data_IF_980348088101
#
_entry.id   IF_980348088101
#
_cell.length_a   1.000
_cell.length_b   1.000
_cell.length_c   1.000
_cell.angle_alpha   90.00
_cell.angle_beta   90.00
_cell.angle_gamma   90.00
#
_symmetry.space_group_name_H-M   'P 1'
#
loop_
_entity.id
_entity.type
_entity.pdbx_description
1 polymer ?
#
# COMPACT_ATOMS: atom_id res chain seq x y z
N UNK A 1 -38.95 -11.53 -15.55
CA UNK A 1 -39.61 -11.19 -14.13
C UNK A 1 -39.19 -9.47 -14.58
N UNK A 2 -40.27 -8.68 -14.35
CA UNK A 2 -40.23 -7.08 -14.83
C UNK A 2 -39.27 -6.70 -13.45
N UNK A 3 -38.73 -5.40 -14.29
CA UNK A 3 -37.86 -4.31 -13.44
C UNK A 3 -38.53 -3.95 -12.45
N UNK A 4 -39.70 -3.93 -12.65
CA UNK A 4 -40.73 -3.46 -11.23
C UNK A 4 -40.65 -4.33 -10.13
N UNK A 5 -40.35 -5.45 -10.30
CA UNK A 5 -40.58 -6.64 -9.10
C UNK A 5 -38.93 -6.80 -8.48
N UNK A 6 -37.78 -5.95 -9.53
CA UNK A 6 -36.79 -5.99 -8.66
C UNK A 6 -36.36 -4.72 -7.42
N UNK A 7 -37.37 -3.39 -8.18
CA UNK A 7 -37.76 -2.56 -7.60
C UNK A 7 -38.27 -2.59 -6.05
N UNK A 8 -39.61 -3.47 -6.24
CA UNK A 8 -39.90 -3.47 -5.04
C UNK A 8 -39.52 -4.15 -3.64
N UNK A 9 -38.62 -5.40 -4.18
CA UNK A 9 -37.53 -6.06 -3.12
C UNK A 9 -36.27 -5.13 -2.96
N UNK A 10 -36.09 -4.20 -3.52
CA UNK A 10 -34.61 -3.69 -3.03
C UNK A 10 -35.08 -2.65 -2.35
N UNK A 11 -36.28 -1.70 -2.41
CA UNK A 11 -36.92 -1.04 -1.86
C UNK A 11 -37.56 -1.46 -0.14
N UNK A 12 -37.84 -2.62 -0.21
CA UNK A 12 -38.20 -3.35 0.66
C UNK A 12 -36.70 -3.59 1.80
N UNK A 13 -35.60 -4.01 1.35
CA UNK A 13 -34.63 -3.96 1.99
C UNK A 13 -34.17 -2.87 2.21
N UNK A 14 -34.11 -1.59 1.68
CA UNK A 14 -33.47 -0.41 2.63
C UNK A 14 -34.31 -0.05 3.76
N UNK A 15 -36.23 -0.02 3.73
CA UNK A 15 -36.47 -0.08 4.87
C UNK A 15 -35.94 -0.81 5.62
N UNK A 16 -35.52 -1.96 5.54
CA UNK A 16 -35.13 -2.96 6.75
C UNK A 16 -33.98 -2.31 7.29
N UNK A 17 -33.04 -1.76 6.55
CA UNK A 17 -31.61 -1.68 6.70
C UNK A 17 -31.87 -0.30 7.23
N UNK A 18 -32.96 0.70 7.46
CA UNK A 18 -33.13 1.65 7.80
C UNK A 18 -33.70 1.57 9.46
N UNK A 19 -34.57 0.53 9.22
CA UNK A 19 -34.92 -0.26 10.93
C UNK A 19 -33.78 -0.81 11.92
N UNK A 20 -32.97 -1.63 11.41
CA UNK A 20 -32.06 -2.15 11.99
C UNK A 20 -30.60 -0.69 12.69
N UNK A 21 -31.09 0.03 11.86
CA UNK A 21 -29.85 1.53 12.00
C UNK A 21 -30.64 2.04 13.22
N UNK A 22 -31.90 2.07 13.33
CA UNK A 22 -32.33 2.91 14.96
C UNK A 22 -32.33 2.29 15.84
N UNK A 23 -31.87 0.65 15.67
CA UNK A 23 -31.81 -0.44 16.75
C UNK A 23 -30.28 -0.26 17.64
N UNK A 24 -30.15 -0.09 18.78
CA UNK A 24 -28.90 0.38 19.27
C UNK A 24 -27.99 -1.40 19.96
N UNK A 25 -28.38 -2.10 19.36
CA UNK A 25 -27.83 -3.23 19.42
C UNK A 25 -27.10 -4.13 17.97
N UNK A 26 -25.65 -4.57 18.37
CA UNK A 26 -25.02 -5.14 17.12
C UNK A 26 -25.64 -5.78 16.81
N UNK A 27 -26.71 -6.22 15.76
CA UNK A 27 -27.47 -7.75 15.23
C UNK A 27 -26.47 -8.20 13.93
N UNK A 28 -25.29 -8.57 14.22
CA UNK A 28 -24.94 -9.18 13.55
C UNK A 28 -25.02 -9.98 12.49
N UNK A 29 -26.06 -11.55 13.09
CA UNK A 29 -27.53 -12.01 12.40
C UNK A 29 -28.33 -11.42 11.31
N UNK A 30 -28.81 -10.12 11.38
CA UNK A 30 -29.56 -9.12 10.47
C UNK A 30 -28.80 -8.59 9.71
N UNK A 31 -27.86 -8.17 10.08
CA UNK A 31 -26.30 -7.98 8.96
C UNK A 31 -26.45 -9.05 8.17
N UNK A 32 -25.86 -10.23 8.53
CA UNK A 32 -25.64 -11.16 7.32
C UNK A 32 -26.88 -11.69 6.52
N UNK A 33 -27.95 -11.79 7.00
CA UNK A 33 -29.21 -12.29 6.12
C UNK A 33 -29.34 -10.87 5.00
N UNK A 34 -29.35 -9.69 5.51
CA UNK A 34 -29.63 -8.88 4.02
C UNK A 34 -28.29 -8.48 3.35
N UNK A 35 -27.40 -8.73 4.11
CA UNK A 35 -26.01 -9.20 2.93
C UNK A 35 -26.34 -10.41 1.92
N UNK A 36 -27.08 -11.56 2.28
CA UNK A 36 -27.24 -12.53 1.64
C UNK A 36 -28.32 -12.32 0.39
N UNK A 37 -29.62 -11.66 0.96
CA UNK A 37 -30.26 -11.21 -0.04
C UNK A 37 -30.30 -9.75 -0.86
N UNK A 38 -29.12 -9.24 -0.37
CA UNK A 38 -28.30 -8.04 -1.84
C UNK A 38 -27.76 -8.81 -2.85
N UNK A 39 -27.18 -10.28 -2.53
CA UNK A 39 -26.22 -10.91 -3.37
C UNK A 39 -27.09 -11.88 -4.46
N UNK A 40 -28.56 -12.29 -3.73
CA UNK A 40 -29.22 -12.50 -4.61
C UNK A 40 -29.99 -11.89 -5.66
N UNK A 41 -30.53 -10.80 -5.21
CA UNK A 41 -30.91 -9.18 -6.07
C UNK A 41 -29.97 -9.11 -6.98
N UNK A 42 -28.92 -9.45 -6.61
CA UNK A 42 -27.12 -8.52 -7.43
C UNK A 42 -27.43 -9.78 -8.27
N UNK A 43 -27.56 -10.94 -8.55
CA UNK A 43 -27.54 -12.36 -9.47
C UNK A 43 -28.83 -12.22 -10.09
N UNK A 44 -29.50 -11.56 -9.93
CA UNK A 44 -31.06 -11.81 -10.70
C UNK A 44 -31.28 -10.73 -11.38
N UNK A 45 -30.31 -9.24 -10.96
CA UNK A 45 -29.92 -8.19 -12.14
C UNK A 45 -29.03 -8.60 -13.28
N UNK A 46 -27.99 -9.27 -12.69
CA UNK A 46 -26.92 -10.17 -13.80
C UNK A 46 -27.37 -11.06 -14.73
N UNK A 47 -29.04 -11.53 -14.80
CA UNK A 47 -29.84 -12.11 -15.75
C UNK A 47 -30.29 -11.84 -16.69
N UNK A 48 -29.25 -12.03 -18.54
CA UNK A 48 -29.59 -11.36 -19.51
C UNK A 48 -31.27 -11.35 -19.66
N UNK A 49 -31.59 -12.71 -19.19
CA UNK A 49 -33.28 -12.58 -20.05
C UNK A 49 -34.63 -11.49 -19.38
N UNK A 50 -34.11 -11.17 -18.67
CA UNK A 50 -34.88 -10.10 -17.64
C UNK A 50 -35.20 -8.43 -18.48
N UNK A 51 -34.25 -8.10 -19.63
CA UNK A 51 -34.19 -7.00 -20.23
C UNK A 51 -35.17 -6.94 -21.73
N UNK A 52 -36.76 -6.77 -21.56
CA UNK A 52 -36.86 -6.21 -22.45
C UNK A 52 -37.32 -5.05 -21.75
N UNK A 53 -37.41 -3.83 -22.41
CA UNK A 53 -37.76 -2.29 -22.69
C UNK A 53 -39.48 -2.34 -22.79
N UNK A 54 -40.37 -1.66 -22.66
CA UNK A 54 -41.06 -0.92 -23.40
C UNK A 54 -40.77 0.32 -24.79
N UNK A 55 -41.62 0.50 -25.90
CA UNK A 55 -41.43 1.56 -26.02
C UNK A 55 -41.17 3.25 -25.62
N UNK A 56 -41.65 3.30 -24.57
CA UNK A 56 -41.95 4.87 -24.12
C UNK A 56 -41.56 5.18 -22.71
N UNK A 57 -40.45 4.78 -21.73
CA UNK A 57 -40.12 4.90 -20.88
C UNK A 57 -39.00 5.51 -21.03
N UNK A 58 -39.34 7.27 -20.07
CA UNK A 58 -37.92 8.02 -19.82
C UNK A 58 -36.98 7.22 -19.01
N UNK A 59 -35.93 7.09 -19.60
CA UNK A 59 -34.90 6.49 -18.93
C UNK A 59 -34.24 6.88 -17.55
N UNK A 60 -34.89 6.03 -16.22
CA UNK A 60 -34.46 6.76 -14.94
C UNK A 60 -33.40 6.06 -14.82
N UNK A 61 -32.19 5.89 -15.83
CA UNK A 61 -30.53 5.73 -15.85
C UNK A 61 -29.91 6.68 -15.01
N UNK A 62 -30.95 8.48 -15.21
CA UNK A 62 -30.35 9.48 -14.78
C UNK A 62 -30.57 9.25 -13.55
N UNK A 63 -31.38 8.24 -12.26
CA UNK A 63 -31.29 8.53 -11.18
C UNK A 63 -30.47 7.29 -10.53
N UNK A 64 -30.51 6.27 -11.02
CA UNK A 64 -28.94 5.30 -11.07
C UNK A 64 -27.93 5.98 -10.88
N UNK A 65 -27.50 6.80 -11.71
CA UNK A 65 -26.32 7.46 -11.83
C UNK A 65 -26.42 8.55 -10.36
N UNK A 66 -27.29 8.38 -10.12
CA UNK A 66 -26.80 9.46 -8.67
C UNK A 66 -26.66 9.07 -8.00
N UNK A 67 -26.62 7.57 -7.54
CA UNK A 67 -26.30 6.92 -6.52
C UNK A 67 -24.78 6.39 -6.65
N UNK A 68 -24.50 6.08 -8.33
CA UNK A 68 -23.17 5.80 -9.17
C UNK A 68 -22.49 6.75 -9.16
N UNK A 69 -22.91 8.00 -9.17
CA UNK A 69 -22.14 9.09 -10.06
C UNK A 69 -22.37 10.57 -8.96
N UNK A 70 -22.32 9.90 -7.41
CA UNK A 70 -20.84 10.73 -7.07
C UNK A 70 -19.85 10.00 -7.47
N UNK A 71 -19.88 11.06 -8.94
CA UNK A 71 -18.04 10.97 -9.30
C UNK A 71 -17.02 11.23 -7.81
N UNK A 72 -16.18 10.24 -7.76
CA UNK A 72 -15.32 10.62 -6.18
C UNK A 72 -15.32 11.95 -6.33
N UNK A 73 -15.76 12.81 -5.06
CA UNK A 73 -15.52 14.25 -4.87
C UNK A 73 -14.36 14.43 -4.61
N UNK A 74 -13.47 14.57 -5.78
CA UNK A 74 -11.83 15.13 -6.05
C UNK A 74 -11.72 15.06 -4.17
N UNK A 75 -11.18 14.33 -3.59
CA UNK A 75 -10.66 14.62 -2.18
C UNK A 75 -9.73 16.08 -2.46
N UNK A 76 -10.37 16.88 -2.27
CA UNK A 76 -9.61 17.83 -2.26
C UNK A 76 -8.77 18.26 -0.92
N UNK A 77 -7.90 17.57 -0.65
CA UNK A 77 -6.85 17.55 0.39
C UNK A 77 -7.12 18.77 0.92
N UNK A 78 -6.72 19.20 2.21
CA UNK A 78 -7.07 20.96 2.70
C UNK A 78 -5.72 21.41 2.01
N UNK A 79 -5.50 22.30 1.21
CA UNK A 79 -4.86 22.89 0.27
C UNK A 79 -3.37 23.46 1.55
N UNK A 80 -3.85 23.75 2.40
CA UNK A 80 -3.32 24.03 3.71
C UNK A 80 -2.72 22.78 4.92
N UNK A 81 -1.49 22.04 4.80
CA UNK A 81 -1.29 20.95 5.70
C UNK A 81 -1.10 21.87 7.07
N UNK A 82 -0.80 20.70 7.82
CA UNK A 82 -0.18 21.29 9.51
C UNK A 82 1.24 20.20 9.08
N UNK A 83 2.34 20.16 9.49
CA UNK A 83 3.14 19.99 9.83
C UNK A 83 3.06 19.30 11.37
N UNK A 84 2.88 18.18 11.72
CA UNK A 84 2.31 17.36 12.57
C UNK A 84 3.92 16.78 13.87
N UNK A 85 4.63 16.87 12.59
CA UNK A 85 6.44 16.34 13.39
C UNK A 85 7.23 16.88 12.62
N UNK A 86 8.32 17.07 12.98
CA UNK A 86 9.34 17.75 12.53
C UNK A 86 10.17 18.99 12.69
N UNK A 87 10.55 19.64 11.11
CA UNK A 87 10.97 21.03 10.95
C UNK A 87 9.90 22.25 11.86
N UNK A 88 10.31 23.14 12.14
CA UNK A 88 10.04 23.61 13.03
C UNK A 88 9.20 23.63 14.57
N UNK A 89 9.90 22.56 15.09
CA UNK A 89 9.62 22.33 16.46
C UNK A 89 10.51 23.28 16.76
N UNK A 90 9.56 23.77 18.53
CA UNK A 90 10.98 24.35 19.27
C UNK A 90 11.59 23.67 20.01
N UNK A 91 11.46 22.41 20.00
CA UNK A 91 12.50 21.97 21.09
C UNK A 91 13.56 20.80 20.13
N UNK A 92 14.79 20.98 20.00
CA UNK A 92 15.84 21.24 19.15
C UNK A 92 15.60 19.69 18.82
N UNK A 93 15.92 19.09 20.57
CA UNK A 93 15.95 17.30 20.25
C UNK A 93 14.73 16.52 19.73
N UNK A 94 13.53 17.22 19.33
CA UNK A 94 12.80 16.25 18.43
C UNK A 94 12.99 16.89 16.87
N UNK A 95 13.96 17.43 16.21
CA UNK A 95 13.94 18.05 15.11
C UNK A 95 14.70 16.10 14.13
N UNK A 96 13.52 15.88 13.19
CA UNK A 96 13.97 14.73 12.65
C UNK A 96 15.57 15.19 11.40
N UNK A 97 15.50 13.71 11.42
CA UNK A 97 17.12 13.46 10.35
C UNK A 97 17.11 12.32 9.44
N UNK A 98 16.78 12.71 8.18
CA UNK A 98 16.16 11.68 7.22
C UNK A 98 15.23 10.63 7.43
N UNK A 99 14.12 11.19 8.51
CA UNK A 99 12.98 9.99 8.71
C UNK A 99 12.71 8.86 7.42
N UNK A 100 12.50 7.66 8.06
CA UNK A 100 12.03 6.64 6.59
C UNK A 100 10.72 5.96 6.92
N UNK A 101 10.42 5.28 7.86
CA UNK A 101 9.28 5.00 7.58
C UNK A 101 8.39 5.35 8.92
N UNK A 102 7.22 5.01 8.91
CA UNK A 102 6.31 5.49 9.65
C UNK A 102 5.16 3.91 10.12
N UNK A 103 4.65 4.02 11.06
CA UNK A 103 3.54 2.97 11.42
C UNK A 103 2.58 4.08 12.21
N UNK A 104 1.25 3.96 12.34
CA UNK A 104 -0.07 4.56 13.09
C UNK A 104 -0.82 3.30 13.42
N UNK A 105 -0.85 3.38 14.50
CA UNK A 105 -1.44 2.56 15.80
C UNK A 105 -2.81 2.70 15.84
N UNK A 106 -3.85 1.80 16.48
CA UNK A 106 -5.69 2.02 16.30
C UNK A 106 -5.37 3.58 17.16
N UNK A 107 -4.43 3.51 17.94
CA UNK A 107 -5.02 5.11 18.68
C UNK A 107 -4.28 6.46 17.97
N UNK A 108 -4.41 6.34 17.25
CA UNK A 108 -3.37 7.19 16.05
C UNK A 108 -2.05 7.73 17.01
N UNK A 109 -1.20 6.83 17.74
CA UNK A 109 -0.14 6.80 18.14
C UNK A 109 0.63 7.04 16.89
N UNK A 110 1.57 8.00 16.16
CA UNK A 110 2.79 7.88 15.03
C UNK A 110 4.15 7.41 15.76
N UNK A 111 4.53 6.36 15.24
CA UNK A 111 5.99 5.98 15.51
C UNK A 111 6.78 5.87 14.32
N UNK A 112 7.95 6.46 14.56
CA UNK A 112 8.85 7.47 13.14
C UNK A 112 10.68 6.82 13.62
N UNK A 113 11.07 6.31 12.28
CA UNK A 113 12.01 5.78 11.98
C UNK A 113 12.74 6.88 11.73
N UNK A 114 13.38 7.48 13.10
CA UNK A 114 14.16 8.82 12.84
C UNK A 114 15.89 8.35 12.45
N UNK A 115 16.33 7.47 10.81
CA UNK A 115 17.34 7.16 10.61
C UNK A 115 18.67 7.56 10.95
N UNK A 116 18.91 8.94 10.68
CA UNK A 116 20.16 9.29 11.21
C UNK A 116 20.29 9.90 12.38
N UNK A 117 19.30 10.01 13.34
CA UNK A 117 19.77 10.45 14.40
C UNK A 117 19.45 9.10 15.32
N UNK A 118 19.20 7.86 14.67
CA UNK A 118 19.79 6.78 15.52
C UNK A 118 18.63 6.35 16.33
N UNK A 119 17.03 6.56 16.63
CA UNK A 119 16.07 6.60 17.13
C UNK A 119 15.07 6.38 16.73
N UNK A 120 14.03 5.93 17.45
CA UNK A 120 12.77 6.13 17.34
C UNK A 120 12.32 6.77 17.74
N UNK A 121 10.96 7.75 17.64
CA UNK A 121 10.36 8.92 17.93
C UNK A 121 8.97 8.14 18.01
N UNK A 122 8.00 8.16 19.68
CA UNK A 122 6.11 8.18 19.31
C UNK A 122 5.64 9.95 19.56
N UNK A 123 4.65 9.82 18.66
CA UNK A 123 3.64 11.55 18.86
C UNK A 123 2.40 10.84 18.91
N UNK A 124 1.64 11.40 19.58
CA UNK A 124 0.46 11.19 19.89
C UNK A 124 -0.36 12.00 19.35
N UNK A 125 -1.36 11.92 18.69
CA UNK A 125 -2.38 12.31 17.69
C UNK A 125 -2.45 13.79 18.04
N UNK A 126 -2.05 14.88 17.57
CA UNK A 126 -2.49 15.91 17.64
C UNK A 126 -1.60 16.67 19.16
N UNK A 127 -1.28 15.71 19.72
CA UNK A 127 0.39 15.96 20.70
C UNK A 127 0.97 17.40 20.34
N UNK A 128 1.30 18.77 21.08
CA UNK A 128 2.34 19.57 20.60
C UNK A 128 4.03 19.01 20.85
N UNK A 129 4.04 17.97 21.03
CA UNK A 129 5.42 16.99 21.50
C UNK A 129 5.38 15.63 21.20
N UNK A 130 6.94 15.46 21.03
CA UNK A 130 6.46 13.72 21.06
C UNK A 130 7.96 13.30 22.37
N UNK A 131 7.94 12.28 22.19
CA UNK A 131 8.82 10.93 23.17
C UNK A 131 9.44 9.91 21.93
N UNK A 132 11.18 10.65 22.27
CA UNK A 132 11.92 9.36 22.14
C UNK A 132 11.79 8.44 23.13
N UNK A 133 11.33 7.02 22.29
CA UNK A 133 10.89 5.84 22.98
C UNK A 133 12.02 4.36 22.30
N UNK A 134 12.77 4.66 21.32
CA UNK A 134 14.16 3.64 21.46
C UNK A 134 15.40 4.82 20.57
N UNK A 135 16.46 4.32 21.14
CA UNK A 135 18.09 4.85 20.93
C UNK A 135 18.20 5.97 21.22
N UNK A 136 18.80 7.04 20.45
CA UNK A 136 18.96 8.29 20.50
C UNK A 136 19.89 8.39 21.32
N UNK A 137 21.00 7.61 21.48
CA UNK A 137 22.01 7.98 22.73
C UNK A 137 23.60 7.37 21.69
N UNK A 138 23.31 8.12 20.51
CA UNK A 138 24.61 7.64 19.58
C UNK A 138 23.96 6.23 18.85
N UNK A 139 25.01 6.32 17.79
CA UNK A 139 25.08 5.04 16.71
C UNK A 139 25.72 3.78 17.45
N UNK A 140 25.02 2.95 17.44
CA UNK A 140 25.86 1.73 18.21
C UNK A 140 24.79 0.33 18.50
N UNK A 141 25.63 -0.92 18.64
CA UNK A 141 25.16 -1.75 19.01
C UNK A 141 24.14 -2.44 20.61
N UNK A 142 24.97 -1.51 21.48
CA UNK A 142 24.30 -1.33 22.77
C UNK A 142 22.99 -1.25 23.28
N UNK A 143 22.53 -2.10 24.55
CA UNK A 143 21.11 -1.54 25.06
C UNK A 143 20.30 -0.49 25.31
N UNK A 144 21.33 0.49 24.40
CA UNK A 144 20.71 1.80 24.31
C UNK A 144 20.43 2.62 23.13
N UNK A 145 21.31 1.86 21.72
CA UNK A 145 21.62 2.50 20.77
C UNK A 145 20.92 1.63 19.81
N UNK A 146 20.32 2.28 18.90
CA UNK A 146 20.27 1.85 17.66
C UNK A 146 21.35 2.62 16.36
N UNK A 147 21.36 1.58 15.17
CA UNK A 147 22.03 2.09 14.13
C UNK A 147 21.21 2.06 12.79
N UNK A 148 20.64 3.46 12.69
CA UNK A 148 20.05 3.81 11.35
C UNK A 148 18.59 2.82 11.22
N UNK A 149 17.60 3.01 12.17
CA UNK A 149 16.36 2.34 12.12
C UNK A 149 15.67 2.54 11.07
N UNK A 150 15.73 1.83 9.91
CA UNK A 150 14.55 2.06 8.35
C UNK A 150 13.35 1.67 9.06
N UNK A 151 11.93 1.02 9.82
CA UNK A 151 11.36 0.58 9.87
C UNK A 151 10.67 0.53 11.44
N UNK A 152 9.37 0.70 12.09
CA UNK A 152 9.29 0.24 13.08
C UNK A 152 7.65 -0.07 13.09
N UNK A 153 7.31 -1.21 13.57
CA UNK A 153 5.78 -1.68 13.98
C UNK A 153 5.53 -1.55 15.57
N UNK A 154 4.30 -1.68 15.65
CA UNK A 154 4.09 -1.56 16.97
C UNK A 154 3.07 -2.88 17.38
N UNK A 155 3.37 -3.92 18.66
CA UNK A 155 2.87 -5.04 18.08
C UNK A 155 1.96 -4.69 19.48
N UNK A 156 0.49 -4.25 19.41
CA UNK A 156 -0.97 -3.55 20.19
C UNK A 156 -1.12 -4.89 21.21
N UNK A 157 -0.83 -6.24 20.87
CA UNK A 157 -1.11 -7.23 22.07
C UNK A 157 0.07 -7.06 23.29
N UNK A 158 1.33 -7.40 22.65
CA UNK A 158 2.63 -7.00 23.77
C UNK A 158 3.03 -5.20 24.47
N UNK A 159 2.58 -4.73 23.74
CA UNK A 159 2.80 -3.16 23.66
C UNK A 159 4.12 -2.85 23.58
N UNK A 160 5.00 -3.44 22.72
CA UNK A 160 6.37 -3.06 22.08
C UNK A 160 6.24 -2.99 20.80
N UNK A 161 7.53 -2.32 20.77
CA UNK A 161 7.68 -1.91 19.37
C UNK A 161 8.79 -2.59 18.69
N UNK A 162 8.71 -2.98 17.09
CA UNK A 162 9.39 -3.83 16.58
C UNK A 162 10.32 -2.94 15.54
N UNK A 163 11.41 -3.35 15.57
CA UNK A 163 12.57 -2.18 14.98
C UNK A 163 13.34 -2.36 13.62
N UNK A 164 13.59 -2.41 12.62
CA UNK A 164 14.58 -2.82 12.24
C UNK A 164 15.62 -1.84 11.93
N UNK A 165 16.76 -2.39 12.33
CA UNK A 165 17.54 -1.73 12.81
C UNK A 165 18.93 -1.74 12.09
N UNK A 166 18.89 -1.30 10.70
CA UNK A 166 19.60 -1.82 9.62
C UNK A 166 21.27 -1.79 9.54
N UNK A 167 21.75 -0.65 10.03
CA UNK A 167 23.33 -0.94 10.24
C UNK A 167 23.67 -1.90 11.24
N UNK A 168 22.97 -1.83 11.95
CA UNK A 168 22.87 -3.54 13.19
C UNK A 168 22.76 -4.60 12.63
N UNK A 169 22.31 -4.75 11.54
CA UNK A 169 21.56 -6.21 10.73
C UNK A 169 20.68 -7.06 11.85
N UNK A 170 20.06 -5.85 12.51
CA UNK A 170 19.12 -6.71 13.42
C UNK A 170 17.83 -6.42 13.16
N UNK A 171 16.47 -7.27 13.85
CA UNK A 171 15.30 -6.71 14.04
C UNK A 171 14.88 -6.88 15.18
N UNK A 172 14.61 -5.90 15.96
CA UNK A 172 14.94 -5.97 17.71
C UNK A 172 13.50 -5.09 18.65
N UNK A 173 12.98 -6.06 19.42
CA UNK A 173 11.68 -5.71 20.16
C UNK A 173 12.00 -5.15 21.08
N UNK A 174 11.55 -3.95 21.45
CA UNK A 174 11.80 -3.17 22.53
C UNK A 174 11.04 -2.15 22.86
N UNK A 175 10.80 -2.27 24.43
CA UNK A 175 9.84 -1.36 25.32
C UNK A 175 10.72 -1.18 26.61
N UNK A 176 10.51 0.24 26.95
CA UNK A 176 11.64 0.52 27.85
C UNK A 176 13.35 0.63 27.65
N UNK A 177 13.15 0.00 29.12
CA UNK A 177 14.56 -1.11 28.95
C UNK A 177 14.82 -2.16 28.83
N UNK A 178 13.65 -3.01 28.45
CA UNK A 178 13.43 -4.27 27.63
C UNK A 178 13.59 -4.21 26.66
N UNK A 179 14.60 -5.21 26.24
CA UNK A 179 14.87 -5.52 24.98
C UNK A 179 15.31 -7.12 24.53
N UNK A 180 15.04 -7.64 23.55
CA UNK A 180 14.84 -8.91 22.91
C UNK A 180 15.14 -8.50 21.35
N UNK A 181 16.69 -9.22 21.53
CA UNK A 181 16.74 -9.56 19.43
C UNK A 181 16.25 -10.56 18.97
N UNK A 182 15.09 -9.99 17.72
CA UNK A 182 14.24 -11.05 17.96
C UNK A 182 15.11 -11.98 16.48
N UNK A 183 15.50 -11.25 15.29
CA UNK A 183 16.29 -11.41 14.28
C UNK A 183 17.97 -10.82 14.37
N UNK A 184 18.74 -11.85 13.84
CA UNK A 184 20.19 -11.49 13.93
C UNK A 184 20.46 -11.63 12.29
N UNK A 185 21.58 -10.93 12.01
CA UNK A 185 22.19 -10.54 10.54
C UNK A 185 21.19 -10.62 9.22
N UNK A 186 20.39 -9.74 9.35
CA UNK A 186 18.99 -9.46 8.47
C UNK A 186 19.70 -8.11 8.07
N UNK A 187 19.11 -7.77 6.50
CA UNK A 187 19.57 -6.47 5.86
C UNK A 187 18.33 -6.44 5.82
N UNK A 188 17.24 -5.79 7.07
CA UNK A 188 15.73 -5.67 7.09
C UNK A 188 15.37 -4.30 6.73
N UNK A 189 14.79 -4.17 5.60
CA UNK A 189 14.36 -3.03 4.77
C UNK A 189 12.72 -2.85 5.62
N UNK A 190 11.85 -3.66 5.63
CA UNK A 190 10.79 -3.78 5.81
C UNK A 190 10.07 -4.71 7.01
N UNK A 191 9.07 -4.10 7.61
CA UNK A 191 8.18 -4.51 8.62
C UNK A 191 7.05 -4.90 8.34
N UNK A 192 6.39 -6.37 8.64
CA UNK A 192 4.86 -5.99 8.49
C UNK A 192 4.68 -7.10 9.65
N UNK A 193 3.29 -7.23 10.40
CA UNK A 193 3.01 -7.91 11.34
C UNK A 193 1.18 -8.36 11.16
N UNK A 194 0.95 -9.78 11.24
CA UNK A 194 -0.55 -9.91 10.75
C UNK A 194 -1.24 -9.97 12.22
N UNK A 195 -2.36 -10.78 12.67
CA UNK A 195 -3.17 -10.47 13.65
C UNK A 195 -3.10 -11.68 14.47
N UNK A 196 -2.20 -12.63 13.82
CA UNK A 196 -1.94 -14.17 14.27
C UNK A 196 -0.14 -13.91 14.80
N UNK A 197 0.29 -12.67 15.32
CA UNK A 197 1.84 -12.18 15.27
C UNK A 197 2.36 -12.90 14.24
N UNK A 198 2.56 -12.95 13.14
CA UNK A 198 3.27 -13.43 12.82
C UNK A 198 4.38 -12.11 12.00
N UNK A 199 5.81 -12.04 11.93
CA UNK A 199 6.26 -11.27 11.83
C UNK A 199 6.88 -11.07 10.50
N UNK A 200 6.37 -10.61 9.32
CA UNK A 200 7.28 -10.62 7.94
C UNK A 200 8.04 -9.72 8.05
N UNK A 201 9.27 -10.06 7.35
CA UNK A 201 10.42 -9.54 6.86
C UNK A 201 11.23 -9.41 5.96
N UNK A 202 12.06 -8.20 4.99
CA UNK A 202 11.84 -7.90 3.77
C UNK A 202 13.96 -8.38 3.81
N UNK A 203 14.65 -9.26 3.14
CA UNK A 203 15.94 -9.27 3.80
C UNK A 203 15.93 -9.05 2.60
N UNK A 204 16.66 -7.86 2.40
CA UNK A 204 16.91 -7.08 0.90
C UNK A 204 18.48 -7.75 0.52
N UNK A 205 19.42 -7.90 1.04
CA UNK A 205 19.94 -8.45 0.20
C UNK A 205 20.37 -10.16 0.01
N UNK A 206 19.30 -10.63 0.83
CA UNK A 206 18.78 -12.40 0.42
C UNK A 206 17.82 -12.10 -0.82
N UNK A 207 17.09 -11.35 -1.15
CA UNK A 207 15.94 -11.44 -1.99
C UNK A 207 14.74 -12.23 -1.42
N UNK A 208 14.44 -11.94 -0.49
CA UNK A 208 13.50 -13.17 0.11
C UNK A 208 12.92 -12.17 1.11
N UNK A 209 11.54 -12.44 1.70
CA UNK A 209 10.65 -12.54 2.47
C UNK A 209 10.27 -13.48 3.21
N UNK A 210 10.59 -13.35 4.99
CA UNK A 210 10.57 -14.36 5.53
C UNK A 210 10.05 -13.62 6.70
N UNK A 211 8.84 -15.48 7.36
CA UNK A 211 7.44 -15.26 8.13
C UNK A 211 8.44 -15.60 9.32
N UNK A 212 8.08 -15.63 10.24
CA UNK A 212 8.83 -15.41 11.68
C UNK A 212 7.40 -15.27 13.01
N UNK A 213 7.66 -16.43 13.63
CA UNK A 213 6.65 -16.62 15.02
C UNK A 213 7.16 -15.71 16.27
N UNK A 214 7.05 -14.80 16.66
CA UNK A 214 8.08 -13.97 17.77
C UNK A 214 8.37 -14.89 19.11
N UNK A 215 6.89 -15.69 19.38
CA UNK A 215 6.97 -16.80 20.17
C UNK A 215 7.31 -17.98 20.37
N UNK A 216 8.38 -18.32 19.53
CA UNK A 216 8.50 -19.64 19.07
C UNK A 216 10.14 -20.16 19.23
N UNK A 217 10.74 -19.26 18.88
CA UNK A 217 12.19 -19.27 19.15
C UNK A 217 12.55 -20.01 17.52
N UNK A 218 11.60 -20.01 16.28
CA UNK A 218 12.17 -20.65 15.15
C UNK A 218 12.84 -19.66 14.42
N UNK A 219 13.30 -20.64 13.19
CA UNK A 219 13.81 -19.64 11.79
C UNK A 219 13.00 -19.42 11.36
N UNK A 220 12.76 -18.21 10.89
CA UNK A 220 12.26 -17.44 9.74
C UNK A 220 11.88 -18.44 8.46
N UNK A 221 10.52 -18.77 8.19
CA UNK A 221 10.40 -19.35 7.24
C UNK A 221 10.35 -18.51 5.96
N UNK A 222 11.04 -18.42 4.36
CA UNK A 222 11.13 -18.25 3.32
C UNK A 222 9.36 -18.19 2.90
N UNK A 223 8.51 -17.07 2.26
CA UNK A 223 7.13 -17.05 2.50
C UNK A 223 7.39 -15.84 0.77
N UNK A 224 8.05 -15.79 0.29
CA UNK A 224 8.41 -15.06 -1.12
C UNK A 224 9.89 -14.71 -1.49
N UNK A 225 9.84 -14.93 -2.37
CA UNK A 225 11.48 -14.87 -3.24
C UNK A 225 12.78 -15.54 -2.85
N UNK A 226 13.60 -15.72 -2.43
CA UNK A 226 15.09 -16.80 -1.73
C UNK A 226 15.58 -16.97 -2.93
N UNK A 227 14.77 -17.02 -4.12
CA UNK A 227 15.79 -17.82 -5.66
C UNK A 227 16.44 -16.29 -6.16
N UNK A 228 17.37 -15.51 -5.57
CA UNK A 228 17.99 -14.30 -6.07
C UNK A 228 16.81 -13.56 -6.76
N UNK A 229 17.65 -12.55 -7.56
CA UNK A 229 16.92 -11.03 -8.41
C UNK A 229 16.50 -11.77 -9.32
N UNK A 230 14.83 -11.35 -9.43
CA UNK A 230 13.99 -12.19 -11.05
C UNK A 230 12.78 -11.45 -11.50
N UNK A 231 12.67 -11.79 -12.60
CA UNK A 231 10.99 -11.99 -12.72
C UNK A 231 10.00 -13.25 -12.40
N UNK A 232 10.52 -14.30 -12.25
CA UNK A 232 9.80 -15.83 -11.39
C UNK A 232 9.24 -15.06 -10.67
N UNK A 233 7.65 -16.14 -10.16
CA UNK A 233 7.24 -16.06 -9.05
C UNK A 233 7.88 -16.35 -7.95
N UNK A 234 8.91 -17.20 -7.69
CA UNK A 234 9.59 -17.31 -6.52
C UNK A 234 10.90 -16.06 -6.42
N UNK A 235 11.16 -14.95 -7.48
CA UNK A 235 12.02 -14.49 -7.46
C UNK A 235 12.11 -13.15 -6.79
N UNK A 236 12.76 -12.36 -6.26
CA UNK A 236 12.59 -10.31 -5.58
C UNK A 236 13.64 -10.09 -6.02
N UNK A 237 13.80 -9.05 -6.40
CA UNK A 237 15.15 -8.27 -6.41
C UNK A 237 14.62 -6.96 -5.38
N UNK A 238 15.95 -7.52 -4.25
CA UNK A 238 16.06 -6.18 -3.65
C UNK A 238 14.57 -5.66 -2.64
N UNK A 239 13.65 -6.40 -2.16
CA UNK A 239 12.58 -6.09 -1.54
C UNK A 239 12.80 -5.58 -0.65
N UNK A 240 11.49 -4.29 -0.02
CA UNK A 240 12.14 -3.35 0.96
C UNK A 240 10.84 -2.95 1.77
N UNK A 241 9.18 -2.96 1.04
CA UNK A 241 8.27 -2.76 1.63
C UNK A 241 7.34 -4.06 1.59
N UNK A 242 6.32 -4.33 3.02
CA UNK A 242 5.70 -5.58 2.96
C UNK A 242 4.57 -5.06 3.32
N UNK A 243 3.36 -5.31 2.87
CA UNK A 243 2.16 -5.11 2.95
C UNK A 243 1.09 -6.34 3.61
N UNK A 244 0.71 -7.13 4.94
CA UNK A 244 0.10 -7.97 4.86
C UNK A 244 -1.89 -7.76 5.25
N UNK A 245 -2.59 -8.33 4.63
CA UNK A 245 -3.58 -7.91 4.51
C UNK A 245 -4.45 -9.13 5.39
N UNK A 246 -5.61 -8.50 5.72
CA UNK A 246 -6.74 -9.96 6.93
C UNK A 246 -6.81 -10.86 6.52
N UNK A 247 -6.73 -10.97 5.67
CA UNK A 247 -6.87 -12.90 5.01
C UNK A 247 -5.07 -13.20 4.92
N UNK A 248 -4.12 -12.74 5.40
CA UNK A 248 -2.81 -12.73 5.42
C UNK A 248 -2.15 -13.02 4.05
N UNK A 249 -2.62 -12.45 3.12
CA UNK A 249 -1.88 -12.11 1.80
C UNK A 249 -0.64 -11.41 1.52
N UNK A 250 0.16 -11.71 1.28
CA UNK A 250 1.52 -10.85 1.39
C UNK A 250 2.06 -10.11 0.71
N UNK A 251 1.74 -8.99 -0.12
CA UNK A 251 2.61 -7.63 -0.44
C UNK A 251 3.27 -7.06 -0.67
N UNK A 252 4.46 -7.46 -1.63
CA UNK A 252 5.66 -7.15 -1.58
C UNK A 252 6.23 -6.14 -2.58
N UNK A 253 6.96 -4.77 -2.56
CA UNK A 253 7.42 -4.09 -3.39
C UNK A 253 9.01 -4.51 -3.38
N UNK A 254 9.25 -5.06 -4.67
CA UNK A 254 10.71 -4.98 -5.02
C UNK A 254 10.85 -4.28 -6.08
N UNK A 255 12.50 -4.44 -6.83
CA UNK A 255 12.81 -3.52 -7.73
C UNK A 255 12.56 -3.87 -9.19
N UNK A 256 11.37 -4.67 -9.16
CA UNK A 256 10.53 -4.73 -10.88
C UNK A 256 10.69 -3.57 -11.53
N UNK A 257 11.13 -4.20 -12.65
CA UNK A 257 11.25 -3.04 -13.64
C UNK A 257 9.52 -3.50 -14.53
N UNK A 258 8.47 -2.72 -14.58
CA UNK A 258 7.03 -2.81 -14.89
C UNK A 258 6.96 -2.63 -16.34
N UNK A 259 7.79 -1.92 -17.17
CA UNK A 259 7.58 -1.81 -17.98
C UNK A 259 9.02 -0.02 -18.75
N UNK A 260 9.31 -0.91 -19.85
CA UNK A 260 10.94 -0.29 -20.70
C UNK A 260 11.97 -1.54 -19.78
N UNK A 261 12.83 -1.10 -20.12
CA UNK A 261 14.00 -2.00 -19.65
C UNK A 261 15.08 -1.01 -18.84
N UNK A 262 15.99 -1.81 -18.31
CA UNK A 262 16.95 -1.18 -17.32
C UNK A 262 18.02 -0.30 -18.29
N UNK A 263 17.79 0.09 -19.37
CA UNK A 263 18.10 1.17 -20.75
C UNK A 263 17.73 1.97 -21.27
N UNK A 264 18.48 3.19 -21.11
CA UNK A 264 17.81 4.45 -22.08
C UNK A 264 17.82 4.07 -23.12
N UNK A 265 17.51 4.66 -24.37
CA UNK A 265 16.92 4.23 -25.49
C UNK A 265 15.52 4.76 -26.50
N UNK A 266 15.49 4.38 -27.99
CA UNK A 266 14.13 4.73 -28.08
C UNK A 266 13.35 3.43 -28.88
N UNK A 267 13.77 2.27 -28.61
CA UNK A 267 13.55 1.17 -29.03
C UNK A 267 12.42 0.87 -27.98
N UNK A 268 10.86 -0.24 -28.51
CA UNK A 268 10.00 -0.01 -27.99
C UNK A 268 9.94 -0.63 -26.55
N UNK A 269 10.94 -1.25 -26.02
CA UNK A 269 10.97 -1.77 -24.63
C UNK A 269 12.26 -0.68 -23.46
N UNK A 270 12.54 0.72 -24.77
CA UNK A 270 13.64 1.51 -23.84
C UNK A 270 12.46 3.04 -23.46
N UNK A 271 13.35 3.47 -22.43
CA UNK A 271 12.57 4.94 -22.07
C UNK A 271 14.09 5.76 -21.76
N UNK A 272 13.19 7.21 -22.20
CA UNK A 272 14.19 8.24 -22.16
C UNK A 272 13.77 9.19 -21.12
N UNK A 273 14.22 9.18 -19.56
CA UNK A 273 13.74 10.71 -18.82
C UNK A 273 12.03 10.63 -18.65
N UNK A 274 11.26 9.57 -18.60
CA UNK A 274 10.53 9.70 -18.02
C UNK A 274 9.15 10.32 -17.12
N UNK A 275 8.63 11.32 -17.58
CA UNK A 275 7.84 11.89 -16.53
C UNK A 275 6.40 12.02 -16.10
N UNK A 276 6.16 10.86 -16.58
CA UNK A 276 4.67 10.40 -16.00
C UNK A 276 4.09 8.96 -16.33
N UNK A 277 3.12 8.29 -15.33
CA UNK A 277 2.76 6.99 -15.27
C UNK A 277 1.34 6.82 -15.29
N UNK A 278 0.22 6.12 -15.79
CA UNK A 278 -0.58 6.24 -15.58
C UNK A 278 -1.50 4.47 -15.88
N UNK A 279 -2.42 3.78 -15.39
CA UNK A 279 -2.74 2.66 -15.33
C UNK A 279 -4.30 2.86 -15.22
N UNK A 280 -5.01 1.87 -16.64
CA UNK A 280 -6.07 2.57 -16.82
C UNK A 280 -6.44 1.23 -16.15
N UNK A 281 -8.52 1.05 -16.06
CA UNK A 281 -8.75 0.12 -15.21
C UNK A 281 -8.90 -1.24 -15.83
N UNK A 282 -7.93 -1.39 -17.22
CA UNK A 282 -7.62 -2.93 -17.33
C UNK A 282 -6.56 -3.31 -17.30
N UNK A 283 -5.88 -3.03 -16.65
CA UNK A 283 -4.17 -2.77 -16.71
C UNK A 283 -3.51 -2.52 -17.22
N UNK A 284 -3.81 -1.48 -18.18
CA UNK A 284 -2.58 -1.12 -19.19
C UNK A 284 -1.92 -0.23 -18.78
N UNK A 285 -0.91 0.27 -18.91
CA UNK A 285 0.25 1.13 -18.17
C UNK A 285 0.59 1.83 -19.83
N UNK A 286 0.42 3.40 -19.21
CA UNK A 286 0.57 4.73 -19.91
C UNK A 286 2.09 5.29 -19.42
N UNK A 287 3.03 5.34 -20.05
CA UNK A 287 4.72 6.22 -20.07
C UNK A 287 4.27 7.20 -20.71
N UNK A 288 4.45 8.43 -20.51
CA UNK A 288 5.24 9.69 -20.84
C UNK A 288 7.08 9.76 -20.92
N UNK A 289 6.78 9.16 -22.42
CA UNK A 289 8.40 8.58 -22.56
C UNK A 289 9.10 10.17 -22.58
N UNK A 290 9.57 11.43 -21.70
CA UNK A 290 9.69 12.67 -22.40
C UNK A 290 10.80 13.01 -23.24
N UNK A 291 11.61 11.91 -22.68
CA UNK A 291 12.90 12.54 -23.85
C UNK A 291 12.93 11.34 -25.10
N UNK A 292 12.08 10.72 -25.37
CA UNK A 292 11.89 10.31 -26.77
C UNK A 292 10.64 11.15 -27.38
N UNK A 293 9.70 12.09 -26.65
CA UNK A 293 8.71 12.93 -27.13
C UNK A 293 7.80 12.07 -27.40
N UNK A 294 7.37 10.57 -26.53
CA UNK A 294 5.73 9.97 -27.16
C UNK A 294 5.55 9.54 -26.32
N UNK A 295 3.92 9.23 -26.23
CA UNK A 295 3.76 7.71 -25.11
C UNK A 295 3.32 6.44 -25.57
N UNK A 296 3.95 5.51 -24.84
CA UNK A 296 4.02 4.07 -24.68
C UNK A 296 3.12 3.73 -24.00
N UNK A 297 2.39 2.53 -24.64
CA UNK A 297 1.56 1.66 -23.92
C UNK A 297 2.31 0.37 -23.63
N UNK A 298 1.85 -0.77 -22.72
CA UNK A 298 2.28 -1.69 -22.21
C UNK A 298 0.78 -2.50 -22.00
N UNK A 299 1.04 -3.89 -22.92
CA UNK A 299 -0.21 -5.23 -21.95
C UNK A 299 0.95 -5.50 -21.14
N UNK A 300 0.57 -6.35 -20.30
CA UNK A 300 0.81 -7.80 -20.33
C UNK A 300 1.94 -8.50 -20.81
N UNK A 301 3.02 -8.51 -20.74
CA UNK A 301 4.33 -8.87 -21.99
C UNK A 301 4.48 -8.26 -23.08
N UNK A 302 4.15 -7.55 -23.33
CA UNK A 302 4.30 -6.27 -24.73
C UNK A 302 3.97 -4.73 -24.44
N UNK A 303 4.65 -3.94 -25.28
CA UNK A 303 4.98 -2.55 -25.10
C UNK A 303 5.30 -2.04 -27.07
N UNK A 304 4.28 -1.34 -26.72
CA UNK A 304 3.78 -0.20 -28.39
C UNK A 304 4.00 0.81 -28.32
N UNK A 305 4.18 1.66 -28.96
CA UNK A 305 4.06 3.08 -29.89
C UNK A 305 2.74 3.53 -29.32
N UNK A 306 1.83 4.58 -28.64
CA UNK A 306 0.39 4.98 -29.01
C UNK A 306 0.83 6.27 -30.33
N UNK A 307 1.61 7.15 -29.68
CA UNK A 307 1.62 8.49 -29.86
C UNK A 307 2.98 9.16 -30.00
N UNK A 308 3.93 10.12 -31.19
CA UNK A 308 4.87 10.22 -31.04
C UNK A 308 5.46 11.50 -32.35
N UNK A 309 5.71 11.71 -31.87
CA UNK A 309 6.53 13.10 -33.15
C UNK A 309 8.01 12.75 -33.53
N UNK A 310 8.30 12.83 -34.70
CA UNK A 310 9.61 12.11 -35.37
C UNK A 310 10.10 13.29 -35.00
N UNK A 311 11.96 12.85 -34.31
CA UNK A 311 13.14 13.90 -34.66
C UNK A 311 13.26 14.77 -35.78
N UNK A 312 13.69 15.46 -36.25
CA UNK A 312 13.16 16.29 -37.06
C UNK A 312 14.45 16.23 -38.12
N UNK A 313 15.14 15.54 -37.51
CA UNK A 313 16.97 15.44 -38.39
C UNK A 313 17.38 13.98 -38.39
N UNK A 314 16.64 13.13 -39.01
CA UNK A 314 16.77 11.51 -39.90
C UNK A 314 16.40 11.79 -41.55
N UNK A 315 15.19 12.83 -42.07
CA UNK A 315 15.16 13.06 -42.84
C UNK A 315 15.97 13.43 -44.43
N UNK A 316 17.38 13.06 -43.83
CA UNK A 316 18.59 13.28 -45.23
C UNK A 316 18.68 11.73 -46.01
N UNK A 317 17.92 11.03 -45.89
CA UNK A 317 18.28 9.45 -46.79
C UNK A 317 17.56 8.76 -47.61
N UNK A 318 16.24 9.83 -47.78
CA UNK A 318 14.97 9.16 -48.69
C UNK A 318 14.17 10.18 -49.14
N UNK A 319 15.10 10.81 -49.91
CA UNK A 319 14.12 11.93 -51.57
C UNK A 319 15.67 12.60 -52.23
N UNK A 320 16.15 11.35 -53.63
CA UNK A 320 16.62 12.38 -54.32
C UNK A 320 17.75 12.03 -54.64
#
# INVERSE_FOLDING_TARGET
MCINDIEVKFNGLLEQIKQLQQGNESNETGLNYLRKQLIKISQELNNPSNMSSPPNSQPLINDILIISSKKPKFMKWKQNTITVVGENIEVEKLKLNRPQRIFIDRNKHIFIADFMNHRVIEWECNANTGQIIAGGNGKGYSEKQLSNPIDVIFDQQTHFIIIADLSNRRVIQWMNKDQQILIHNIDCYGLAMDKNRFLYVSDYKNNEVLQWKISANNKGIVVAGGNGPGHQLNQLDSPTFIFVDEYQSVYVSDRRIVAGSNSNGENLNQISKPEGIFVDDSGQIYVADYGNRRIMRWYEGKGELVVGGYKPDQLSGLMG
#
